data_IF_647391731131
#
_entry.id   IF_647391731131
#
_cell.length_a   1.000
_cell.length_b   1.000
_cell.length_c   1.000
_cell.angle_alpha   90.00
_cell.angle_beta   90.00
_cell.angle_gamma   90.00
#
_symmetry.space_group_name_H-M   'P 1'
#
loop_
_entity.id
_entity.type
_entity.pdbx_description
1 polymer ?
#
# COMPACT_ATOMS: atom_id res chain seq x y z
N UNK A 1 32.63 -80.71 28.17
CA UNK A 1 32.29 -81.30 26.92
C UNK A 1 31.09 -80.75 26.78
N UNK A 2 31.33 -80.07 24.59
CA UNK A 2 30.82 -78.99 24.51
C UNK A 2 28.99 -79.03 24.44
N UNK A 3 28.86 -77.86 24.38
CA UNK A 3 27.07 -78.37 23.60
C UNK A 3 26.68 -76.50 23.45
N UNK A 4 26.68 -76.33 21.98
CA UNK A 4 26.65 -75.57 20.74
C UNK A 4 24.99 -74.70 20.99
N UNK A 5 25.35 -73.40 21.70
CA UNK A 5 24.19 -72.18 21.48
C UNK A 5 24.04 -71.68 19.85
N UNK A 6 23.19 -71.84 19.14
CA UNK A 6 23.39 -71.51 17.79
C UNK A 6 22.81 -69.55 18.20
N UNK A 7 23.86 -68.67 18.10
CA UNK A 7 23.62 -67.52 17.73
C UNK A 7 22.89 -66.91 16.64
N UNK A 8 21.74 -67.02 16.03
CA UNK A 8 21.14 -65.94 14.94
C UNK A 8 21.46 -64.39 14.96
N UNK A 9 22.09 -64.37 14.01
CA UNK A 9 22.25 -62.58 13.51
C UNK A 9 20.75 -62.31 12.70
N UNK A 10 20.45 -61.79 13.20
CA UNK A 10 19.44 -61.06 12.22
C UNK A 10 20.02 -59.73 11.79
N UNK A 11 20.51 -59.65 10.55
CA UNK A 11 20.72 -58.49 9.76
C UNK A 11 19.53 -58.01 9.42
N UNK A 12 19.14 -56.62 10.48
CA UNK A 12 18.13 -56.11 9.72
C UNK A 12 19.08 -54.42 8.53
N UNK A 13 18.72 -54.84 7.31
CA UNK A 13 19.17 -53.61 6.36
C UNK A 13 18.53 -53.01 6.11
N UNK A 14 18.77 -51.81 6.69
CA UNK A 14 18.00 -50.22 6.79
C UNK A 14 17.91 -50.49 5.48
N UNK A 15 17.21 -50.02 4.78
CA UNK A 15 17.27 -49.75 3.40
C UNK A 15 16.76 -48.12 3.00
N UNK A 16 18.19 -47.24 3.51
CA UNK A 16 17.89 -45.58 3.50
C UNK A 16 17.44 -45.71 2.01
N UNK A 17 15.95 -45.43 1.79
CA UNK A 17 15.15 -44.81 0.50
C UNK A 17 15.78 -43.27 0.84
N UNK A 18 16.58 -42.47 -0.03
CA UNK A 18 16.34 -41.35 0.12
C UNK A 18 15.80 -40.64 -1.05
N UNK A 19 14.38 -40.13 -1.01
CA UNK A 19 13.33 -39.45 -1.80
C UNK A 19 14.15 -38.58 -2.23
N UNK A 20 13.67 -38.14 -3.48
CA UNK A 20 14.41 -36.98 -4.35
C UNK A 20 13.44 -35.85 -3.37
N UNK A 21 14.45 -34.70 -2.73
CA UNK A 21 13.61 -33.70 -2.42
C UNK A 21 13.45 -33.05 -4.07
N UNK A 22 11.89 -32.56 -4.21
CA UNK A 22 11.42 -31.89 -4.88
C UNK A 22 12.07 -30.62 -4.57
N UNK A 23 13.07 -30.02 -5.95
CA UNK A 23 12.95 -28.74 -6.03
C UNK A 23 11.94 -27.97 -6.00
N UNK A 24 11.48 -26.71 -4.61
CA UNK A 24 10.63 -26.18 -5.13
C UNK A 24 11.01 -24.93 -5.68
N UNK A 25 10.57 -24.72 -6.70
CA UNK A 25 10.45 -23.07 -7.19
C UNK A 25 10.58 -22.19 -6.31
N UNK A 26 11.55 -21.08 -6.11
CA UNK A 26 11.40 -19.80 -5.36
C UNK A 26 10.06 -18.78 -5.88
N UNK A 27 9.36 -18.80 -4.78
CA UNK A 27 8.39 -17.74 -5.18
C UNK A 27 9.24 -16.32 -6.37
N UNK A 28 8.01 -16.25 -6.64
CA UNK A 28 8.39 -14.68 -7.63
C UNK A 28 9.35 -13.40 -6.93
N UNK A 29 8.26 -13.76 -5.48
CA UNK A 29 8.73 -12.33 -4.95
C UNK A 29 8.73 -13.05 -3.59
N UNK A 30 9.56 -12.47 -3.18
CA UNK A 30 10.46 -13.05 -1.67
C UNK A 30 10.91 -11.77 -0.88
N UNK A 31 11.49 -12.05 0.32
CA UNK A 31 12.15 -10.90 0.86
C UNK A 31 13.51 -10.89 0.98
N UNK A 32 14.21 -10.00 0.79
CA UNK A 32 15.60 -9.60 1.30
C UNK A 32 15.50 -8.82 2.57
N UNK A 33 16.64 -8.45 2.99
CA UNK A 33 17.26 -7.50 4.09
C UNK A 33 18.75 -7.05 3.79
N UNK A 34 18.68 -5.79 4.87
CA UNK A 34 19.58 -5.44 5.12
C UNK A 34 20.31 -4.81 6.47
N UNK A 35 21.30 -4.81 6.98
CA UNK A 35 20.96 -4.09 8.40
C UNK A 35 20.33 -2.08 8.22
N UNK A 36 20.90 -2.00 7.21
CA UNK A 36 20.40 -0.04 7.09
C UNK A 36 18.81 0.04 6.59
N UNK A 37 18.08 -0.88 5.57
CA UNK A 37 16.74 -0.91 5.36
C UNK A 37 15.78 -1.91 5.92
N UNK A 38 16.40 -2.78 6.76
CA UNK A 38 15.26 -4.11 7.17
C UNK A 38 15.10 -5.04 5.59
N UNK A 39 13.56 -5.15 6.19
CA UNK A 39 13.04 -6.49 5.06
C UNK A 39 12.70 -5.24 3.60
N UNK A 40 13.04 -5.94 2.99
CA UNK A 40 12.56 -5.59 1.29
C UNK A 40 12.10 -6.79 0.22
N UNK A 41 11.32 -6.21 -0.61
CA UNK A 41 10.70 -6.93 -1.75
C UNK A 41 11.81 -7.35 -2.67
N UNK A 42 11.99 -8.67 -2.77
CA UNK A 42 12.92 -9.30 -4.02
C UNK A 42 12.65 -10.36 -5.02
N UNK A 43 13.10 -10.36 -6.36
CA UNK A 43 12.34 -11.51 -7.17
C UNK A 43 13.10 -12.94 -6.64
N UNK A 44 12.66 -14.24 -7.13
CA UNK A 44 13.25 -15.44 -7.17
C UNK A 44 14.82 -15.57 -6.98
N UNK A 45 15.32 -14.75 -7.71
CA UNK A 45 16.97 -14.33 -8.08
C UNK A 45 17.40 -13.76 -6.22
N UNK A 46 16.52 -13.04 -6.01
CA UNK A 46 17.14 -12.00 -4.97
C UNK A 46 18.09 -10.52 -4.79
N UNK A 47 16.90 -10.64 -6.26
CA UNK A 47 17.25 -8.95 -6.91
C UNK A 47 16.07 -8.23 -6.27
N UNK A 48 16.61 -6.96 -5.87
CA UNK A 48 16.17 -5.92 -5.42
C UNK A 48 14.80 -5.33 -6.19
N UNK A 49 13.46 -5.37 -5.58
CA UNK A 49 12.51 -4.53 -6.21
C UNK A 49 12.13 -2.97 -6.09
N UNK A 50 11.95 -2.63 -6.54
CA UNK A 50 11.48 -1.19 -6.70
C UNK A 50 10.05 -0.35 -7.06
N UNK A 51 9.76 0.68 -6.45
CA UNK A 51 8.46 1.58 -7.09
C UNK A 51 8.84 2.71 -7.07
N UNK A 52 8.44 3.21 -8.09
CA UNK A 52 8.50 4.65 -8.70
C UNK A 52 7.00 5.43 -8.43
N UNK A 53 7.52 6.79 -7.00
CA UNK A 53 6.55 7.24 -6.81
C UNK A 53 5.78 8.73 -7.78
N UNK A 54 6.26 8.41 -9.02
CA UNK A 54 5.61 9.80 -9.96
C UNK A 54 4.21 8.65 -10.74
N UNK A 55 4.59 6.81 -10.52
CA UNK A 55 3.19 6.02 -11.71
C UNK A 55 2.05 6.20 -10.67
N UNK A 56 0.75 6.32 -10.95
CA UNK A 56 -0.26 6.76 -10.67
C UNK A 56 -0.39 5.60 -10.24
N UNK A 57 -1.60 5.28 -9.58
CA UNK A 57 -1.89 3.71 -8.99
C UNK A 57 -2.91 3.03 -10.03
N UNK A 58 -2.27 1.90 -10.46
CA UNK A 58 -2.80 1.24 -11.67
C UNK A 58 -2.06 1.05 -13.23
N UNK A 59 -1.75 2.38 -13.03
CA UNK A 59 -0.92 2.50 -14.05
C UNK A 59 0.80 2.90 -14.21
N UNK A 60 1.64 3.30 -15.19
CA UNK A 60 2.93 3.41 -15.15
C UNK A 60 3.27 4.58 -16.01
N UNK A 61 4.18 5.71 -15.56
CA UNK A 61 4.42 6.23 -16.58
C UNK A 61 6.05 6.51 -17.09
N UNK A 62 6.23 5.19 -16.81
CA UNK A 62 8.12 4.72 -16.91
C UNK A 62 7.85 3.91 -18.07
N UNK A 63 8.37 4.50 -19.59
CA UNK A 63 8.05 3.92 -20.37
C UNK A 63 9.36 4.54 -21.18
N UNK A 64 10.15 3.67 -22.41
CA UNK A 64 11.12 4.13 -22.75
C UNK A 64 12.75 4.12 -22.23
N UNK A 65 13.29 5.19 -22.29
CA UNK A 65 15.05 5.39 -21.59
C UNK A 65 14.01 5.41 -20.38
N UNK A 66 13.21 5.62 -19.53
CA UNK A 66 12.93 5.18 -18.14
C UNK A 66 12.77 3.77 -17.96
N UNK A 67 12.37 2.67 -18.83
CA UNK A 67 11.90 1.07 -18.45
C UNK A 67 13.19 0.88 -18.64
N UNK A 68 14.63 1.58 -19.85
CA UNK A 68 15.59 0.29 -19.93
C UNK A 68 16.40 0.97 -18.79
N UNK A 69 16.23 2.22 -17.66
CA UNK A 69 16.99 1.98 -16.77
C UNK A 69 16.16 1.64 -15.26
N UNK A 70 14.90 1.12 -15.35
CA UNK A 70 14.03 0.69 -15.01
C UNK A 70 13.31 -0.53 -15.07
N UNK A 71 13.99 -1.59 -15.44
CA UNK A 71 13.55 -2.74 -16.49
C UNK A 71 12.10 -3.40 -15.33
N UNK A 72 10.55 -3.40 -15.94
CA UNK A 72 9.95 -3.59 -15.24
C UNK A 72 9.92 -5.32 -15.08
N UNK A 73 9.45 -5.40 -13.77
CA UNK A 73 8.94 -6.50 -13.52
C UNK A 73 8.01 -7.27 -13.64
N UNK A 74 8.35 -8.12 -14.89
CA UNK A 74 6.89 -8.68 -16.17
C UNK A 74 6.28 -9.81 -15.70
N UNK A 75 5.06 -10.44 -15.80
CA UNK A 75 4.87 -11.63 -15.80
C UNK A 75 3.84 -11.64 -17.22
N UNK A 76 3.26 -13.18 -17.43
CA UNK A 76 2.45 -13.86 -18.92
C UNK A 76 1.22 -13.42 -18.31
N UNK A 77 0.68 -14.01 -16.85
CA UNK A 77 -0.55 -13.64 -16.54
C UNK A 77 -0.76 -13.22 -14.89
N UNK A 78 -1.26 -12.79 -14.22
CA UNK A 78 -1.73 -12.57 -12.87
C UNK A 78 -1.63 -14.03 -12.44
N UNK A 79 -2.02 -15.24 -12.64
CA UNK A 79 -1.83 -16.41 -11.75
C UNK A 79 -0.27 -16.53 -12.40
N UNK A 80 0.58 -16.03 -12.78
CA UNK A 80 2.08 -16.47 -12.67
C UNK A 80 2.71 -15.50 -11.04
N UNK A 81 2.00 -14.73 -10.58
CA UNK A 81 2.70 -14.15 -9.75
C UNK A 81 2.06 -14.94 -7.93
N UNK A 82 3.79 -15.69 -7.75
CA UNK A 82 3.89 -16.13 -6.74
C UNK A 82 4.53 -16.14 -5.54
N UNK A 83 4.49 -15.52 -4.19
CA UNK A 83 4.98 -14.59 -3.36
C UNK A 83 4.84 -15.78 -2.42
N UNK A 84 6.11 -15.23 -1.49
CA UNK A 84 6.72 -15.84 -0.14
C UNK A 84 5.64 -15.64 1.17
N UNK A 85 5.58 -16.75 1.90
CA UNK A 85 4.36 -16.40 2.73
C UNK A 85 5.32 -15.47 3.69
N UNK A 86 4.14 -15.23 4.33
CA UNK A 86 4.23 -13.71 5.23
C UNK A 86 4.36 -12.38 4.62
N UNK A 87 4.32 -12.15 3.24
CA UNK A 87 4.50 -11.33 2.80
C UNK A 87 3.27 -10.25 2.97
N UNK A 88 3.31 -9.02 3.70
CA UNK A 88 1.92 -8.43 3.49
C UNK A 88 1.59 -7.75 2.04
N UNK A 89 0.16 -7.46 2.19
CA UNK A 89 -0.18 -6.47 0.85
C UNK A 89 -0.56 -7.81 -0.02
N UNK A 90 -1.08 -6.88 -0.91
CA UNK A 90 -1.75 -7.16 -2.15
C UNK A 90 -1.11 -7.45 -3.36
N UNK A 91 -1.08 -8.35 -4.54
CA UNK A 91 -0.16 -8.10 -5.92
C UNK A 91 -1.13 -8.19 -7.17
N UNK A 92 -1.28 -7.31 -7.81
CA UNK A 92 -1.83 -7.81 -8.92
C UNK A 92 -0.90 -7.40 -9.92
N UNK A 93 -1.93 -7.04 -11.40
CA UNK A 93 -0.67 -6.81 -12.81
C UNK A 93 -1.20 -5.12 -13.27
N UNK A 94 -0.36 -4.84 -13.71
CA UNK A 94 -0.43 -3.52 -14.81
C UNK A 94 -0.74 -3.64 -16.08
N UNK A 95 -1.77 -3.73 -16.53
CA UNK A 95 -1.09 -3.67 -18.34
C UNK A 95 -0.61 -2.61 -19.03
N UNK A 96 0.71 -2.66 -19.45
CA UNK A 96 1.51 -1.30 -19.91
C UNK A 96 0.73 -1.17 -21.68
N UNK A 97 0.83 -0.20 -22.07
CA UNK A 97 0.77 -0.05 -23.01
C UNK A 97 0.97 -0.34 -24.35
N UNK A 98 2.40 -1.74 -24.27
CA UNK A 98 2.23 -2.31 -25.28
C UNK A 98 1.97 -3.75 -24.84
N UNK A 99 0.92 -4.05 -24.37
CA UNK A 99 0.42 -4.91 -23.85
C UNK A 99 0.88 -6.13 -22.81
N UNK A 100 2.08 -6.04 -22.24
CA UNK A 100 2.96 -6.13 -21.25
C UNK A 100 2.23 -6.19 -20.03
N UNK A 101 2.68 -7.14 -18.84
CA UNK A 101 1.59 -6.98 -17.77
C UNK A 101 3.02 -6.85 -16.71
N UNK A 102 2.99 -5.75 -15.79
CA UNK A 102 4.03 -4.91 -14.74
C UNK A 102 3.39 -5.46 -13.63
N UNK A 103 3.93 -6.46 -12.73
CA UNK A 103 4.11 -6.90 -11.18
C UNK A 103 3.59 -5.72 -10.44
N UNK A 104 2.28 -5.48 -9.59
CA UNK A 104 2.44 -4.37 -8.69
C UNK A 104 2.32 -4.98 -7.72
N UNK A 105 2.65 -4.11 -6.36
CA UNK A 105 2.19 -4.09 -4.80
C UNK A 105 1.69 -3.25 -4.83
N UNK A 106 0.24 -3.19 -4.12
CA UNK A 106 -1.12 -2.30 -3.42
C UNK A 106 -0.95 -1.28 -4.79
N UNK A 107 -1.09 -2.11 -5.80
CA UNK A 107 -1.38 -1.40 -7.17
C UNK A 107 -0.09 -0.49 -7.49
N UNK A 108 0.81 -0.24 -7.03
CA UNK A 108 2.35 0.78 -7.55
C UNK A 108 3.41 -0.72 -8.61
N UNK A 109 3.35 -0.12 -9.24
CA UNK A 109 4.49 -1.29 -10.40
C UNK A 109 5.76 -1.03 -9.57
N UNK A 110 6.32 -2.54 -10.05
CA UNK A 110 7.58 -2.74 -9.51
C UNK A 110 8.49 -2.86 -10.49
N UNK A 111 9.49 -2.50 -9.98
CA UNK A 111 10.84 -2.49 -11.32
C UNK A 111 11.87 -2.50 -10.48
N UNK A 112 12.65 -3.66 -11.73
CA UNK A 112 14.09 -3.66 -10.91
C UNK A 112 15.38 -2.29 -11.53
N UNK A 113 16.16 -2.60 -11.22
CA UNK A 113 17.61 -1.29 -11.21
C UNK A 113 18.60 -1.67 -12.30
N UNK A 114 19.03 -0.99 -13.15
CA UNK A 114 20.07 -1.51 -14.26
C UNK A 114 21.26 -1.55 -13.40
N UNK A 115 21.39 -0.81 -12.50
CA UNK A 115 22.76 -0.92 -12.07
C UNK A 115 23.12 -1.72 -10.31
N UNK A 116 22.05 -2.56 -9.89
CA UNK A 116 22.12 -3.53 -9.68
C UNK A 116 22.96 -4.70 -10.14
N UNK A 117 23.81 -5.53 -9.57
CA UNK A 117 24.30 -6.36 -10.22
C UNK A 117 24.57 -7.86 -9.58
N UNK A 118 24.13 -8.23 -7.96
CA UNK A 118 23.90 -8.80 -7.76
C UNK A 118 22.71 -9.24 -6.11
N UNK A 119 22.23 -10.09 -6.11
CA UNK A 119 21.41 -10.00 -5.11
C UNK A 119 21.50 -9.39 -3.71
N UNK A 120 20.67 -8.43 -2.98
CA UNK A 120 20.78 -7.90 -1.76
C UNK A 120 21.18 -6.13 -2.45
N UNK A 121 21.53 -5.76 -3.60
CA UNK A 121 21.97 -4.89 -4.30
C UNK A 121 20.90 -3.50 -3.97
N UNK A 122 20.99 -2.64 -3.64
CA UNK A 122 19.99 -1.65 -2.94
C UNK A 122 20.47 -0.60 -3.99
N UNK A 123 21.28 -0.17 -4.82
CA UNK A 123 21.68 1.02 -5.16
C UNK A 123 20.84 2.07 -6.03
N UNK A 124 19.64 1.16 -6.54
CA UNK A 124 18.62 2.45 -6.82
C UNK A 124 17.87 3.11 -5.71
N UNK A 125 17.91 2.67 -4.63
CA UNK A 125 17.43 3.29 -3.45
C UNK A 125 17.32 4.98 -3.26
N UNK A 126 16.22 5.66 -3.09
CA UNK A 126 15.98 6.96 -2.96
C UNK A 126 16.90 7.72 -4.41
N UNK A 127 16.95 7.08 -5.25
CA UNK A 127 17.57 7.92 -6.88
C UNK A 127 17.02 8.84 -7.30
N UNK A 128 16.58 10.12 -7.09
CA UNK A 128 15.95 11.37 -7.67
C UNK A 128 14.97 11.47 -6.49
N UNK A 129 15.11 10.88 -5.81
CA UNK A 129 14.01 10.94 -4.32
C UNK A 129 12.77 10.57 -4.68
N UNK A 130 12.53 9.43 -5.54
CA UNK A 130 11.33 9.39 -6.69
C UNK A 130 11.45 7.56 -6.60
N UNK A 131 12.70 7.39 -6.63
CA UNK A 131 12.67 5.42 -6.79
C UNK A 131 12.92 5.03 -5.23
N UNK A 132 12.34 4.16 -4.72
CA UNK A 132 12.26 3.49 -3.29
C UNK A 132 12.31 2.36 -3.14
N UNK A 133 13.15 1.67 -1.97
CA UNK A 133 12.90 0.03 -2.01
C UNK A 133 11.42 -0.42 -1.62
N UNK A 134 11.17 -1.01 -2.26
CA UNK A 134 9.62 -1.60 -1.61
C UNK A 134 9.95 -2.65 -0.39
N UNK A 135 9.75 -1.59 0.54
CA UNK A 135 9.57 -2.20 2.28
C UNK A 135 8.28 -3.23 2.47
N UNK A 136 7.67 -4.08 2.74
CA UNK A 136 6.37 -4.53 3.54
C UNK A 136 5.63 -3.61 4.24
N UNK A 137 4.28 -3.30 3.96
CA UNK A 137 3.95 -2.39 4.61
C UNK A 137 3.42 -2.54 6.01
N UNK A 138 3.83 -1.75 6.64
CA UNK A 138 3.17 -2.06 8.39
C UNK A 138 1.65 -2.10 8.50
N UNK A 139 1.23 -1.03 7.87
CA UNK A 139 -0.31 -0.26 7.54
C UNK A 139 -0.51 -0.52 6.50
N UNK A 140 -1.54 -0.66 5.43
CA UNK A 140 -1.93 -0.82 3.74
C UNK A 140 -3.32 -0.69 3.89
N UNK A 141 -4.14 -0.07 2.60
CA UNK A 141 -5.11 -0.17 2.63
C UNK A 141 -5.82 -1.57 1.95
N UNK A 142 -6.88 -1.80 1.91
CA UNK A 142 -7.76 -3.41 1.70
C UNK A 142 -8.63 -2.87 1.00
N UNK A 143 -8.95 -3.24 -0.34
CA UNK A 143 -10.03 -3.07 -1.19
C UNK A 143 -11.10 -4.39 -0.70
N UNK A 144 -12.11 -3.77 -0.08
CA UNK A 144 -13.23 -4.37 0.13
C UNK A 144 -14.57 -4.04 -0.96
N UNK A 145 -15.40 -4.97 -1.23
CA UNK A 145 -16.90 -4.61 -1.84
C UNK A 145 -17.62 -4.26 -1.37
N UNK A 146 -18.05 -4.15 -0.17
CA UNK A 146 -18.95 -3.87 0.60
C UNK A 146 -19.32 -2.47 1.41
N UNK A 147 -17.76 -2.04 1.37
CA UNK A 147 -17.45 -0.43 2.14
C UNK A 147 -15.92 0.21 1.69
N UNK A 148 -15.92 1.41 2.29
CA UNK A 148 -15.00 2.07 1.60
C UNK A 148 -13.53 1.27 2.03
N UNK A 149 -12.95 1.11 1.16
CA UNK A 149 -10.87 0.83 1.67
C UNK A 149 -10.87 0.84 2.67
N UNK A 150 -10.15 0.50 3.62
CA UNK A 150 -9.47 0.39 4.99
C UNK A 150 -8.54 -0.07 5.51
N UNK A 151 -8.48 0.38 6.37
CA UNK A 151 -6.42 0.43 7.01
C UNK A 151 -6.42 -1.34 7.29
N UNK A 152 -5.39 -1.93 6.99
CA UNK A 152 -4.92 -3.47 7.71
C UNK A 152 -3.65 -3.52 8.38
N UNK A 153 -3.74 -4.32 9.18
CA UNK A 153 -2.12 -4.59 9.31
C UNK A 153 -1.42 -5.49 8.40
N UNK A 154 0.23 -5.95 8.86
CA UNK A 154 0.92 -6.63 7.85
C UNK A 154 -0.07 -8.00 7.37
N UNK A 155 -0.45 -8.81 8.15
CA UNK A 155 -1.21 -10.24 7.87
C UNK A 155 -2.68 -9.93 7.35
N UNK A 156 -2.86 -8.37 6.85
CA UNK A 156 -4.24 -7.95 6.27
C UNK A 156 -5.54 -8.04 6.95
N UNK A 157 -5.17 -8.44 7.99
CA UNK A 157 -6.22 -8.65 9.20
C UNK A 157 -6.59 -6.25 9.16
N UNK A 158 -7.99 -6.79 9.80
CA UNK A 158 -8.84 -5.44 9.81
C UNK A 158 -8.12 -4.80 10.98
N UNK A 159 -7.86 -3.38 10.60
CA UNK A 159 -7.46 -2.24 11.87
C UNK A 159 -8.74 -1.79 12.41
N UNK A 160 -8.08 -1.51 13.78
CA UNK A 160 -9.62 -0.40 14.32
C UNK A 160 -8.66 0.15 15.54
N UNK A 161 -9.84 1.48 15.57
CA UNK A 161 -9.26 2.36 16.26
C UNK A 161 -10.22 2.17 17.51
N UNK A 162 -9.74 3.14 18.90
CA UNK A 162 -10.20 2.92 20.07
C UNK A 162 -11.03 4.45 20.39
N UNK A 163 -11.77 5.04 20.39
CA UNK A 163 -12.40 5.81 20.80
C UNK A 163 -12.18 6.61 22.49
N UNK A 164 -11.73 5.58 23.13
CA UNK A 164 -11.74 5.84 24.52
C UNK A 164 -9.91 6.08 24.81
N UNK A 165 -9.33 5.63 24.04
CA UNK A 165 -7.70 6.42 23.90
C UNK A 165 -7.34 7.75 23.46
N UNK A 166 -6.60 8.42 24.19
CA UNK A 166 -6.13 9.91 24.07
C UNK A 166 -4.92 9.32 23.26
N UNK A 167 -4.73 10.63 22.26
CA UNK A 167 -3.14 10.64 21.68
C UNK A 167 -2.07 10.26 21.58
N UNK A 168 -1.51 9.43 21.43
CA UNK A 168 -0.11 8.78 21.68
C UNK A 168 -0.38 7.82 23.28
N UNK A 169 -1.79 7.50 23.34
CA UNK A 169 -1.92 6.80 25.19
C UNK A 169 -3.08 5.53 24.41
N UNK A 170 -2.82 4.53 24.82
CA UNK A 170 -3.62 3.00 25.01
C UNK A 170 -4.15 3.47 26.52
N UNK A 171 -5.49 3.37 26.86
CA UNK A 171 -6.46 2.95 27.45
C UNK A 171 -6.85 1.55 27.88
N UNK A 172 -6.38 0.58 26.41
CA UNK A 172 -6.79 -0.71 26.61
C UNK A 172 -5.55 -1.86 26.84
N UNK A 173 -5.73 -2.34 27.75
CA UNK A 173 -4.67 -3.01 28.51
C UNK A 173 -5.38 -4.39 29.14
N UNK A 174 -5.08 -5.36 29.61
CA UNK A 174 -5.23 -6.67 30.28
C UNK A 174 -6.80 -7.60 29.35
N UNK A 175 -7.65 -7.46 29.84
CA UNK A 175 -8.71 -8.22 29.08
C UNK A 175 -8.97 -7.34 27.74
N UNK A 176 -8.87 -6.32 28.03
CA UNK A 176 -9.44 -5.20 26.46
C UNK A 176 -8.25 -5.60 25.63
N UNK A 177 -6.84 -5.85 26.05
CA UNK A 177 -5.78 -5.88 25.02
C UNK A 177 -5.33 -7.45 24.48
N UNK A 178 -6.44 -8.22 25.13
CA UNK A 178 -6.72 -10.06 24.84
C UNK A 178 -7.82 -10.26 24.07
N UNK A 179 -8.59 -9.38 24.17
CA UNK A 179 -9.74 -9.20 23.15
C UNK A 179 -9.66 -8.29 21.91
N UNK A 180 -8.77 -7.20 21.93
CA UNK A 180 -8.29 -6.05 21.16
C UNK A 180 -6.74 -6.19 20.97
N UNK A 181 -6.09 -7.54 20.45
CA UNK A 181 -4.58 -7.18 20.69
C UNK A 181 -3.96 -6.07 19.70
N UNK A 182 -3.13 -5.04 20.31
CA UNK A 182 -2.54 -4.31 19.86
C UNK A 182 -1.61 -4.43 19.00
N UNK A 183 -1.72 -3.93 17.38
CA UNK A 183 -0.35 -3.78 16.24
C UNK A 183 0.67 -3.38 17.02
N UNK A 184 1.56 -4.52 16.99
CA UNK A 184 2.66 -4.06 17.91
C UNK A 184 3.96 -4.18 17.03
N UNK A 185 5.12 -3.48 17.02
CA UNK A 185 6.65 -3.82 16.18
C UNK A 185 7.58 -3.53 17.26
N UNK A 186 8.65 -4.08 16.56
CA UNK A 186 10.44 -4.46 17.36
C UNK A 186 10.74 -3.01 17.48
N UNK A 187 10.62 -1.99 16.91
CA UNK A 187 11.70 -0.95 16.56
C UNK A 187 10.39 0.33 16.08
N UNK A 188 10.39 1.63 16.69
CA UNK A 188 10.22 2.48 16.02
C UNK A 188 10.44 3.00 14.54
N UNK A 189 11.74 2.39 14.06
CA UNK A 189 12.15 2.80 12.97
C UNK A 189 11.64 2.02 11.91
N UNK A 190 10.84 0.63 12.00
CA UNK A 190 10.38 -0.70 11.05
C UNK A 190 8.77 0.19 10.22
N UNK A 191 8.69 1.38 10.66
CA UNK A 191 7.27 1.56 10.18
C UNK A 191 6.76 2.19 8.89
N UNK A 192 6.27 1.15 8.16
CA UNK A 192 6.47 1.71 6.84
C UNK A 192 4.94 1.55 6.27
N UNK A 193 4.23 2.88 6.03
CA UNK A 193 3.12 3.37 5.37
C UNK A 193 2.62 3.03 4.45
N UNK A 194 2.13 2.41 4.26
CA UNK A 194 1.12 1.73 2.77
C UNK A 194 0.98 2.85 1.46
N UNK A 195 1.86 2.76 0.76
CA UNK A 195 1.70 3.39 -0.64
C UNK A 195 -0.11 4.39 -0.45
N UNK A 196 -0.13 5.65 -0.84
CA UNK A 196 -1.62 5.95 -0.69
C UNK A 196 -2.26 6.20 0.13
N UNK A 197 -1.58 6.31 1.35
CA UNK A 197 -2.94 6.84 2.67
C UNK A 197 -2.40 8.11 3.52
N UNK A 198 -3.05 8.92 3.68
CA UNK A 198 -2.80 9.47 4.65
C UNK A 198 -2.13 9.54 5.69
N UNK A 199 -1.86 10.61 6.37
CA UNK A 199 -1.31 10.27 8.03
C UNK A 199 -0.32 9.69 8.37
N UNK A 200 0.05 9.62 9.70
CA UNK A 200 1.52 9.38 10.04
C UNK A 200 1.80 7.98 10.89
N UNK A 201 2.23 7.29 10.39
CA UNK A 201 2.39 6.32 11.38
C UNK A 201 3.78 6.76 12.75
N UNK A 202 3.67 6.16 14.14
CA UNK A 202 3.96 6.26 14.95
C UNK A 202 3.93 5.06 15.90
N UNK A 203 4.60 5.27 17.21
CA UNK A 203 4.40 4.13 18.08
C UNK A 203 4.16 5.41 19.70
N UNK A 204 3.60 4.19 20.46
CA UNK A 204 3.49 4.57 21.78
C UNK A 204 4.06 3.53 22.64
N UNK A 205 4.58 3.88 23.72
CA UNK A 205 5.18 2.56 24.68
C UNK A 205 4.09 2.47 25.28
N UNK A 206 3.62 1.27 25.16
CA UNK A 206 2.50 0.38 26.66
C UNK A 206 3.28 0.29 27.94
N UNK A 207 2.55 -0.10 28.58
CA UNK A 207 3.36 0.10 30.20
C UNK A 207 3.98 -1.50 30.31
N UNK A 208 4.07 -2.38 29.34
CA UNK A 208 4.50 -3.29 29.23
C UNK A 208 6.01 -3.57 28.59
N UNK A 209 6.01 -2.49 28.21
CA UNK A 209 7.64 -1.96 27.35
C UNK A 209 7.08 -2.31 25.66
N UNK A 210 6.11 -2.68 25.18
CA UNK A 210 5.81 -3.36 24.31
C UNK A 210 5.36 -1.98 23.10
N UNK A 211 6.26 -1.65 22.13
CA UNK A 211 6.01 -0.31 20.80
C UNK A 211 4.92 -0.84 20.12
N UNK A 212 3.42 -0.36 20.65
CA UNK A 212 1.99 -0.41 19.77
C UNK A 212 2.06 0.88 18.74
N UNK A 213 2.04 0.34 17.30
CA UNK A 213 2.00 1.28 16.49
C UNK A 213 0.53 2.08 16.80
N UNK A 214 0.55 3.46 16.15
CA UNK A 214 -0.46 4.59 15.77
C UNK A 214 -0.05 4.92 14.44
N UNK A 215 -1.58 5.53 14.28
CA UNK A 215 -1.73 6.26 12.86
C UNK A 215 -2.79 7.60 13.39
N UNK A 216 -1.83 8.81 12.28
CA UNK A 216 -2.34 9.74 13.11
C UNK A 216 -2.39 9.88 14.85
N UNK A 217 -1.29 9.34 15.56
CA UNK A 217 -1.50 9.72 16.97
C UNK A 217 -2.18 8.26 17.62
N UNK A 218 -3.22 7.61 17.03
CA UNK A 218 -4.47 7.17 17.57
C UNK A 218 -3.79 5.65 17.09
N UNK A 219 -3.76 4.49 18.60
CA UNK A 219 -3.21 3.62 18.82
C UNK A 219 -4.27 2.36 18.47
N UNK A 220 -3.42 1.84 17.37
CA UNK A 220 -4.04 0.69 16.22
C UNK A 220 -4.02 -0.77 17.16
N UNK A 221 -5.06 -1.52 16.79
CA UNK A 221 -5.97 -2.79 17.00
C UNK A 221 -6.24 -3.63 15.86
N UNK A 222 -6.08 -4.88 16.27
CA UNK A 222 -6.80 -5.70 15.32
C UNK A 222 -7.97 -6.18 16.51
N UNK A 223 -8.96 -7.01 15.83
CA UNK A 223 -9.74 -7.84 17.04
C UNK A 223 -9.67 -9.55 17.11
N UNK A 224 -10.08 -9.99 17.73
CA UNK A 224 -9.28 -11.35 18.85
C UNK A 224 -10.67 -12.71 17.61
N UNK A 225 -11.92 -11.81 17.26
CA UNK A 225 -12.63 -12.46 16.86
C UNK A 225 -12.83 -12.64 15.06
N UNK A 226 -11.79 -11.45 14.52
CA UNK A 226 -11.52 -11.34 13.28
C UNK A 226 -10.48 -12.86 12.67
N UNK A 227 -10.77 -13.91 12.07
CA UNK A 227 -9.95 -14.80 11.77
C UNK A 227 -9.41 -15.06 10.83
N UNK A 228 -10.08 -14.55 9.28
CA UNK A 228 -9.50 -14.32 7.76
C UNK A 228 -9.32 -13.11 7.64
N UNK A 229 -9.03 -12.81 6.44
CA UNK A 229 -8.70 -11.28 5.78
C UNK A 229 -10.26 -11.04 5.64
N UNK A 230 -10.59 -9.69 6.07
CA UNK A 230 -11.66 -9.13 5.05
C UNK A 230 -12.69 -9.37 6.78
N UNK A 231 -12.35 -10.18 7.68
CA UNK A 231 -12.86 -9.99 8.50
C UNK A 231 -13.39 -8.55 9.58
N UNK A 232 -14.41 -7.91 9.76
CA UNK A 232 -14.87 -6.46 9.90
C UNK A 232 -15.78 -7.24 11.73
N UNK A 233 -15.23 -8.11 12.24
CA UNK A 233 -16.85 -8.24 13.16
C UNK A 233 -16.80 -7.25 14.31
N UNK A 234 -15.41 -6.89 14.64
CA UNK A 234 -15.13 -5.51 15.72
C UNK A 234 -15.89 -4.21 15.47
N UNK A 235 -16.58 -4.22 14.20
CA UNK A 235 -17.18 -2.39 13.49
C UNK A 235 -17.82 -2.37 14.41
N UNK A 236 -18.38 -1.34 15.29
CA UNK A 236 -19.36 -1.05 16.02
C UNK A 236 -19.07 -1.01 17.61
N UNK A 237 -18.38 -2.17 17.83
CA UNK A 237 -18.32 -2.51 19.17
C UNK A 237 -18.47 -2.13 20.01
N UNK A 238 -19.72 -1.66 21.00
CA UNK A 238 -19.90 -0.72 21.83
C UNK A 238 -19.92 0.70 22.14
N UNK A 239 -20.20 0.78 20.58
CA UNK A 239 -19.77 2.42 20.38
C UNK A 239 -18.74 2.80 19.99
N UNK A 240 -17.84 2.38 20.62
CA UNK A 240 -16.30 3.08 20.93
C UNK A 240 -15.16 2.06 20.00
N UNK A 241 -15.25 0.94 18.87
CA UNK A 241 -14.74 0.60 18.38
C UNK A 241 -14.69 0.65 16.85
N UNK A 242 -14.04 0.91 16.49
CA UNK A 242 -14.38 1.76 14.88
C UNK A 242 -12.77 1.28 13.98
N UNK A 243 -13.65 0.80 12.89
CA UNK A 243 -12.48 0.86 11.46
C UNK A 243 -12.08 1.99 11.04
N UNK A 244 -10.69 2.26 10.50
CA UNK A 244 -10.25 3.22 9.74
C UNK A 244 -10.37 3.48 8.40
N UNK A 245 -10.71 4.23 7.94
CA UNK A 245 -11.32 3.90 6.58
C UNK A 245 -9.88 4.66 5.42
N UNK A 246 -9.07 4.24 4.87
CA UNK A 246 -8.46 4.88 4.01
C UNK A 246 -8.99 5.99 2.91
N UNK A 247 -8.87 6.86 3.66
CA UNK A 247 -9.23 7.99 2.98
C UNK A 247 -9.28 7.99 0.89
N UNK A 248 -9.66 8.55 0.41
CA UNK A 248 -9.43 9.42 -0.86
C UNK A 248 -9.32 10.59 -1.17
N UNK A 249 -9.87 11.35 -0.76
CA UNK A 249 -9.55 12.58 -0.36
C UNK A 249 -10.18 13.16 1.27
N UNK A 250 -9.32 13.99 1.90
CA UNK A 250 -9.06 14.71 2.23
C UNK A 250 -9.37 16.25 2.58
N UNK A 251 -8.92 16.72 3.84
CA UNK A 251 -9.56 18.42 3.96
C UNK A 251 -7.95 18.87 3.91
N UNK A 252 -7.38 20.11 3.89
CA UNK A 252 -6.40 21.12 4.57
C UNK A 252 -6.92 22.39 4.35
N UNK A 253 -6.01 23.61 5.00
CA UNK A 253 -6.71 24.93 5.37
C UNK A 253 -5.35 26.07 4.74
N UNK A 254 -5.68 26.98 4.94
CA UNK A 254 -4.68 27.82 4.37
C UNK A 254 -5.69 29.06 4.97
N UNK A 255 -4.61 30.16 4.98
CA UNK A 255 -4.96 31.27 5.58
C UNK A 255 -5.36 32.43 4.62
N UNK A 256 -5.16 32.15 3.21
CA UNK A 256 -5.74 32.85 1.92
C UNK A 256 -7.13 32.08 1.08
N UNK A 257 -6.54 31.33 1.23
CA UNK A 257 -7.35 30.41 0.53
C UNK A 257 -9.03 29.69 0.82
N UNK A 258 -8.78 29.11 2.54
CA UNK A 258 -9.38 28.70 3.26
C UNK A 258 -9.19 27.00 3.61
N UNK A 259 -10.51 26.42 3.41
CA UNK A 259 -10.58 25.09 3.56
C UNK A 259 -10.51 24.07 1.71
N UNK A 260 -9.73 23.63 1.84
CA UNK A 260 -9.65 22.72 0.21
C UNK A 260 -9.34 21.29 0.49
N UNK A 261 -9.79 20.75 -1.07
CA UNK A 261 -9.41 19.11 -1.13
C UNK A 261 -7.92 18.96 -0.96
N UNK A 262 -7.51 17.96 -0.62
CA UNK A 262 -6.17 17.38 -0.79
C UNK A 262 -6.56 15.59 -0.95
N UNK A 263 -5.44 15.30 -1.93
CA UNK A 263 -5.28 13.78 -2.24
C UNK A 263 -4.58 13.35 -1.16
N UNK A 264 -4.29 11.68 -1.40
CA UNK A 264 -3.37 10.82 -0.48
C UNK A 264 -2.26 11.04 0.41
N UNK A 265 -1.42 12.05 -1.10
CA UNK A 265 0.05 12.55 -0.76
C UNK A 265 0.41 14.21 -0.74
N UNK A 266 -1.23 14.41 0.39
CA UNK A 266 -1.20 16.00 0.69
C UNK A 266 -1.45 17.02 -0.36
N UNK A 267 -1.16 16.63 -2.06
CA UNK A 267 -0.93 17.34 -3.00
C UNK A 267 -2.23 18.16 -3.10
N UNK A 268 -2.61 19.68 -3.35
CA UNK A 268 -4.16 19.93 -3.36
C UNK A 268 -4.63 19.19 -5.03
N UNK A 269 -5.83 19.14 -4.84
CA UNK A 269 -6.64 19.01 -5.46
C UNK A 269 -7.34 20.53 -6.63
N UNK A 270 -7.61 20.33 -7.59
CA UNK A 270 -8.53 21.34 -8.26
C UNK A 270 -9.26 20.83 -9.42
N UNK A 271 -10.43 21.41 -9.95
CA UNK A 271 -11.15 21.60 -10.90
C UNK A 271 -10.86 22.70 -12.02
N UNK A 272 -11.16 22.38 -13.13
CA UNK A 272 -11.62 22.71 -13.80
C UNK A 272 -12.82 23.55 -14.45
N UNK A 273 -12.88 24.81 -15.14
CA UNK A 273 -14.08 25.41 -15.50
C UNK A 273 -15.00 25.13 -16.58
N UNK A 274 -13.67 24.61 -17.51
CA UNK A 274 -14.10 23.93 -19.20
C UNK A 274 -14.65 22.74 -19.16
N UNK A 275 -14.80 21.97 -17.36
CA UNK A 275 -15.57 20.43 -17.25
C UNK A 275 -16.60 20.63 -17.22
N UNK A 276 -17.59 19.53 -17.97
CA UNK A 276 -18.92 19.13 -17.26
C UNK A 276 -19.34 18.40 -16.02
N UNK A 277 -19.97 18.27 -15.38
CA UNK A 277 -20.47 17.10 -14.14
C UNK A 277 -20.19 15.77 -15.23
N UNK A 278 -19.28 14.73 -14.55
CA UNK A 278 -19.37 13.42 -15.33
C UNK A 278 -18.54 13.39 -16.92
N UNK A 279 -17.22 14.84 -16.86
CA UNK A 279 -16.86 14.77 -18.30
C UNK A 279 -15.69 15.53 -18.07
N UNK A 280 -14.69 14.76 -18.16
CA UNK A 280 -13.88 15.40 -18.59
C UNK A 280 -13.32 16.02 -19.82
N UNK A 281 -12.60 17.44 -20.25
CA UNK A 281 -12.47 18.00 -21.02
C UNK A 281 -10.62 18.36 -21.22
N UNK A 282 -10.09 17.59 -20.37
CA UNK A 282 -8.92 17.75 -20.22
C UNK A 282 -7.81 16.36 -20.75
N UNK A 283 -7.07 16.81 -21.83
CA UNK A 283 -6.60 15.48 -22.25
C UNK A 283 -5.47 15.83 -23.07
N UNK A 284 -4.64 14.82 -22.95
CA UNK A 284 -3.23 15.28 -23.79
C UNK A 284 -2.58 16.09 -23.46
N UNK A 285 -1.88 17.30 -23.74
CA UNK A 285 -0.43 18.28 -22.76
C UNK A 285 -1.66 18.81 -21.89
N UNK A 286 -3.19 18.74 -22.01
CA UNK A 286 -3.68 19.50 -20.65
C UNK A 286 -3.62 18.39 -19.74
N UNK A 287 -3.57 17.10 -19.74
CA UNK A 287 -3.50 16.01 -18.88
C UNK A 287 -1.85 15.84 -18.28
N UNK A 288 -1.23 16.61 -19.29
CA UNK A 288 0.29 16.71 -18.72
C UNK A 288 0.24 17.62 -17.75
N UNK A 289 0.00 18.93 -17.84
CA UNK A 289 0.47 19.52 -17.06
C UNK A 289 -0.76 19.52 -15.76
N UNK A 290 -1.98 18.90 -15.91
CA UNK A 290 -2.73 18.52 -15.08
C UNK A 290 -3.31 17.31 -14.67
N UNK A 291 -2.52 16.54 -14.33
CA UNK A 291 -2.43 15.18 -14.22
C UNK A 291 -4.02 14.84 -13.21
N UNK A 292 -4.42 14.04 -14.12
CA UNK A 292 -5.61 13.48 -13.50
C UNK A 292 -5.77 12.97 -12.27
N UNK A 293 -6.58 12.73 -11.02
CA UNK A 293 -6.23 12.02 -9.74
C UNK A 293 -7.36 10.80 -10.31
N UNK A 294 -6.68 9.68 -10.31
CA UNK A 294 -7.10 8.62 -10.43
C UNK A 294 -6.83 7.88 -9.29
N UNK A 295 -7.95 6.54 -9.51
CA UNK A 295 -8.02 5.52 -8.42
C UNK A 295 -8.05 4.09 -9.25
N UNK A 296 -8.01 2.98 -8.19
CA UNK A 296 -7.60 1.80 -9.05
C UNK A 296 -8.97 0.85 -9.39
N UNK A 297 -9.98 1.82 -8.12
CA UNK A 297 -11.36 0.95 -8.24
C UNK A 297 -12.73 1.86 -8.26
N UNK A 298 -13.77 2.06 -8.90
CA UNK A 298 -15.09 2.94 -8.73
C UNK A 298 -15.67 2.68 -7.06
N UNK A 299 -15.26 1.72 -6.34
CA UNK A 299 -15.96 0.85 -5.16
C UNK A 299 -15.64 1.85 -3.94
N UNK A 300 -16.79 2.49 -3.33
CA UNK A 300 -16.67 3.05 -2.44
C UNK A 300 -15.62 4.07 -1.80
N UNK A 301 -15.24 5.40 -2.36
CA UNK A 301 -14.13 6.49 -2.15
C UNK A 301 -14.77 6.95 -0.88
N UNK A 302 -13.71 7.14 0.05
CA UNK A 302 -13.87 7.96 1.42
C UNK A 302 -13.39 9.04 1.09
N UNK A 303 -14.38 10.30 1.60
CA UNK A 303 -13.74 11.43 1.90
C UNK A 303 -13.57 11.20 3.60
N UNK A 304 -12.11 12.10 3.78
CA UNK A 304 -12.29 12.16 5.38
C UNK A 304 -12.92 13.15 6.16
N UNK A 305 -12.79 13.92 7.45
CA UNK A 305 -13.53 14.63 8.29
C UNK A 305 -13.50 15.82 7.90
N UNK A 306 -15.01 16.69 7.65
CA UNK A 306 -15.09 17.73 7.00
C UNK A 306 -15.28 17.55 5.48
N UNK A 307 -15.31 16.72 4.85
CA UNK A 307 -15.21 16.51 2.87
C UNK A 307 -17.02 15.56 3.20
N UNK A 308 -17.72 16.81 2.97
CA UNK A 308 -19.37 16.67 2.95
C UNK A 308 -19.51 16.42 1.72
N UNK A 309 -18.87 16.71 0.49
CA UNK A 309 -19.61 16.31 -1.23
C UNK A 309 -19.74 14.79 -1.35
N UNK A 310 -20.11 14.73 -2.34
CA UNK A 310 -20.30 13.62 -3.05
C UNK A 310 -18.95 12.66 -4.06
N UNK A 311 -18.10 11.85 -3.36
CA UNK A 311 -17.21 11.57 -4.35
C UNK A 311 -17.92 10.22 -5.22
N UNK A 312 -17.17 10.51 -6.32
CA UNK A 312 -17.29 9.24 -7.47
C UNK A 312 -16.47 9.06 -8.51
N UNK A 313 -16.30 8.50 -9.94
CA UNK A 313 -15.10 8.23 -10.62
C UNK A 313 -15.90 8.42 -11.82
N UNK A 314 -15.20 8.69 -13.15
CA UNK A 314 -15.31 9.07 -14.82
C UNK A 314 -14.36 8.13 -14.94
N UNK A 315 -14.88 7.58 -15.86
CA UNK A 315 -13.80 6.20 -16.97
C UNK A 315 -13.38 7.11 -17.92
N UNK A 316 -12.24 7.42 -17.64
CA UNK A 316 -11.50 8.02 -19.12
C UNK A 316 -11.28 7.37 -20.46
N UNK A 317 -10.90 7.84 -21.33
CA UNK A 317 -10.85 7.27 -22.80
C UNK A 317 -9.62 6.18 -22.53
N UNK A 318 -8.62 5.97 -21.88
CA UNK A 318 -7.67 4.91 -21.76
C UNK A 318 -7.87 4.00 -20.84
N UNK A 319 -9.66 4.76 -19.93
CA UNK A 319 -9.80 3.12 -19.05
C UNK A 319 -9.66 4.03 -17.84
N UNK A 320 -8.84 4.80 -17.05
CA UNK A 320 -8.91 5.06 -15.91
C UNK A 320 -9.74 5.61 -15.16
N UNK A 321 -9.33 5.44 -14.03
CA UNK A 321 -11.33 6.35 -13.38
C UNK A 321 -10.06 7.03 -13.18
N UNK A 322 -11.12 8.24 -13.21
CA UNK A 322 -10.62 9.35 -12.48
C UNK A 322 -11.64 10.14 -11.29
N UNK A 323 -11.17 10.32 -10.27
CA UNK A 323 -11.92 10.85 -9.08
C UNK A 323 -12.69 12.16 -9.62
N UNK A 324 -14.02 12.48 -8.69
CA UNK A 324 -14.82 13.34 -8.96
C UNK A 324 -14.86 13.60 -7.56
N UNK A 325 -15.52 15.41 -7.00
CA UNK A 325 -15.99 15.18 -6.23
C UNK A 325 -17.20 16.54 -6.46
N UNK A 326 -18.72 16.14 -6.25
CA UNK A 326 -19.45 16.62 -6.55
C UNK A 326 -19.90 16.36 -8.13
N UNK A 327 -19.46 15.59 -8.72
CA UNK A 327 -19.25 14.99 -10.15
C UNK A 327 -18.68 15.82 -11.05
N UNK A 328 -17.28 16.83 -10.47
CA UNK A 328 -16.81 17.95 -11.13
C UNK A 328 -15.16 16.77 -10.95
N UNK A 329 -14.19 16.32 -12.28
CA UNK A 329 -13.42 15.49 -12.19
C UNK A 329 -12.16 16.66 -11.36
N UNK A 330 -10.94 15.87 -10.91
CA UNK A 330 -10.39 16.18 -9.56
C UNK A 330 -8.90 16.06 -10.42
N UNK A 331 -8.16 16.94 -10.70
CA UNK A 331 -6.83 17.10 -10.96
C UNK A 331 -5.72 17.44 -9.73
N UNK A 332 -4.55 17.17 -10.06
CA UNK A 332 -3.45 18.09 -9.50
C UNK A 332 -2.72 18.58 -10.31
N UNK A 333 -1.67 19.72 -10.18
CA UNK A 333 -0.98 20.72 -10.73
C UNK A 333 0.40 20.31 -10.76
N UNK A 334 1.22 20.25 -12.14
CA UNK A 334 2.14 19.51 -11.99
C UNK A 334 3.42 20.51 -12.09
N UNK A 335 2.72 21.63 -11.17
CA UNK A 335 4.46 22.24 -11.03
C UNK A 335 4.38 22.58 -9.24
N UNK A 336 3.32 22.14 -8.74
CA UNK A 336 3.37 21.69 -7.23
C UNK A 336 4.32 20.69 -6.94
N UNK A 337 5.03 20.99 -6.18
CA UNK A 337 6.46 19.76 -5.71
C UNK A 337 6.12 19.64 -4.25
N UNK A 338 5.45 20.39 -3.70
CA UNK A 338 5.42 20.42 -1.92
C UNK A 338 4.20 19.84 -1.59
N UNK A 339 3.70 19.18 -0.25
CA UNK A 339 2.28 19.27 -0.05
C UNK A 339 1.93 20.46 0.40
N UNK A 340 0.17 20.61 0.75
CA UNK A 340 -0.01 22.34 0.46
C UNK A 340 0.67 23.15 -0.72
N UNK A 341 1.12 22.86 -1.62
CA UNK A 341 1.21 23.97 -2.73
C UNK A 341 0.18 24.05 -3.57
N UNK A 342 -0.36 25.65 -3.93
CA UNK A 342 -1.48 25.76 -3.99
C UNK A 342 -1.24 26.29 -5.13
N UNK A 343 -0.32 26.48 -6.39
CA UNK A 343 0.38 27.35 -7.19
C UNK A 343 -1.02 27.32 -8.67
N UNK A 344 -1.43 26.08 -8.44
CA UNK A 344 -2.17 26.00 -10.04
C UNK A 344 -3.52 27.21 -9.47
N UNK A 345 -3.57 27.09 -7.97
CA UNK A 345 -5.56 28.15 -8.11
C UNK A 345 -5.15 29.49 -8.73
N UNK A 346 -6.35 29.50 -9.70
CA UNK A 346 -6.72 30.70 -10.64
C UNK A 346 -5.35 30.39 -11.80
N UNK A 347 -5.11 29.81 -12.56
CA UNK A 347 -4.30 29.63 -13.88
C UNK A 347 -5.11 29.58 -14.34
N UNK A 348 -5.29 30.57 -15.28
CA UNK A 348 -5.96 31.02 -16.77
C UNK A 348 -7.01 31.23 -16.29
N UNK A 349 -7.21 31.54 -15.31
CA UNK A 349 -8.35 31.89 -15.10
C UNK A 349 -9.57 31.13 -15.15
N UNK A 350 -9.29 29.86 -14.77
CA UNK A 350 -10.34 28.39 -15.39
C UNK A 350 -10.03 27.11 -14.55
N UNK A 351 -8.73 27.45 -13.42
CA UNK A 351 -8.19 26.47 -12.72
C UNK A 351 -8.29 26.59 -11.37
N UNK A 352 -9.21 25.76 -10.36
CA UNK A 352 -9.37 26.54 -9.19
C UNK A 352 -9.26 25.24 -7.95
N UNK A 353 -8.59 25.72 -6.89
CA UNK A 353 -8.48 24.55 -5.57
C UNK A 353 -9.90 23.99 -5.62
N UNK A 354 -10.54 22.73 -4.79
CA UNK A 354 -11.85 22.42 -4.76
C UNK A 354 -12.09 22.46 -3.15
N UNK A 355 -13.03 23.61 -3.05
CA UNK A 355 -13.77 23.32 -1.34
C UNK A 355 -14.63 22.34 -1.07
N UNK A 356 -13.80 22.30 0.05
CA UNK A 356 -15.09 20.59 0.75
C UNK A 356 -16.18 20.53 1.01
#
# INVERSE_FOLDING_TARGET
>A
MFNLRRIVFILCIILLVALPAAAQDSPLIGLGSTDELGSFLVDSEGMTLYMFTRDPLGETVCYDACAERWPPLLVESADDITVADGIPGEFSVVERTDGTLNVAYNGMPLYYWQNDEAPGDTTGNRVGNVWWVVSPATVYAFQHSDMPPYLVGPEGMTLYLFTNDEPGVSNCSGDCATNWPPLTVESADDLVLGVNLFGELGTTEREDGTLQVTYDDAPLYYFAQDMERGDMVGEGRGDVWFIIPAETVAMSSSDELGDYLIAYNGMTLYRFDNDEMGVSNCSGDCAENWPPYTVLSDQQLAGGPGVEGELGTIEREDGSLQVTYNGMPLYFWATDEDPGDTTGHAVGDVWWVVEP
#
